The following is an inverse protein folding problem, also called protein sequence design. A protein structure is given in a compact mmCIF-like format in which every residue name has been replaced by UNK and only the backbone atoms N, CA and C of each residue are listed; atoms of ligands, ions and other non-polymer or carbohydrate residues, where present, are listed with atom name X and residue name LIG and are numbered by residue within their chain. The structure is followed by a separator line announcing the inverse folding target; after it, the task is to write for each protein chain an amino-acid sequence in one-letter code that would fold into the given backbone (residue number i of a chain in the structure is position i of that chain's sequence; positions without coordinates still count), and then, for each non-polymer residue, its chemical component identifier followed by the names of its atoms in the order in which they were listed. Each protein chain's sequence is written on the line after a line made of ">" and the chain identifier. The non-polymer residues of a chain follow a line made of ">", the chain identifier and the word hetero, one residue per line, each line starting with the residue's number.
data_IF_294908492684
#
_entry.id   IF_294908492684
#
_cell.length_a   1.000
_cell.length_b   1.000
_cell.length_c   1.000
_cell.angle_alpha   90.00
_cell.angle_beta   90.00
_cell.angle_gamma   90.00
#
_symmetry.space_group_name_H-M   'P 1'
#
loop_
_entity.id
_entity.type
_entity.pdbx_description
1 polymer ?
#
# COMPACT_ATOMS: atom_id res chain seq x y z
N UNK A 1 20.84 -2.06 -13.14
CA UNK A 1 19.67 -1.35 -12.50
C UNK A 1 18.19 -2.36 -12.82
N UNK A 2 17.64 -3.26 -12.10
CA UNK A 2 16.36 -3.72 -12.60
C UNK A 2 15.04 -2.88 -12.40
N UNK A 3 15.00 -2.99 -13.97
CA UNK A 3 13.77 -2.18 -14.46
C UNK A 3 12.09 -2.53 -12.99
N UNK A 4 12.17 -3.32 -12.50
CA UNK A 4 10.99 -3.34 -11.40
C UNK A 4 10.87 -3.15 -10.33
N UNK A 5 12.74 -2.60 -9.66
CA UNK A 5 12.45 -1.71 -8.51
C UNK A 5 11.84 -0.68 -8.02
N UNK A 6 11.77 0.25 -9.46
CA UNK A 6 11.22 2.08 -10.00
C UNK A 6 9.54 1.47 -9.54
N UNK A 7 9.02 0.36 -9.99
CA UNK A 7 7.74 0.35 -10.68
C UNK A 7 7.11 -0.32 -9.16
N UNK A 8 7.78 -0.66 -7.88
CA UNK A 8 7.41 -0.77 -6.61
C UNK A 8 7.69 0.23 -5.96
N UNK A 9 8.24 1.26 -6.00
CA UNK A 9 8.29 2.46 -5.57
C UNK A 9 7.82 4.06 -5.98
N UNK A 10 6.85 3.76 -6.91
CA UNK A 10 6.22 4.41 -7.87
C UNK A 10 4.80 4.55 -7.00
N UNK A 11 4.57 5.52 -6.57
CA UNK A 11 3.63 6.34 -5.29
C UNK A 11 1.97 6.31 -6.12
N UNK A 12 2.30 5.90 -7.55
CA UNK A 12 1.03 6.02 -8.41
C UNK A 12 0.69 4.93 -8.59
N UNK A 13 1.80 3.79 -8.57
CA UNK A 13 1.24 2.11 -8.66
C UNK A 13 1.45 1.41 -7.07
N UNK A 14 1.96 2.06 -6.17
CA UNK A 14 1.84 0.89 -5.09
C UNK A 14 1.35 2.17 -3.96
N UNK A 15 0.44 1.81 -3.69
CA UNK A 15 -0.61 3.15 -2.56
C UNK A 15 0.18 2.48 -0.93
N UNK A 16 0.85 1.63 -0.80
CA UNK A 16 1.54 0.90 0.19
C UNK A 16 2.90 1.13 0.31
N UNK A 17 3.18 1.85 0.02
CA UNK A 17 4.69 2.75 0.27
C UNK A 17 5.03 2.54 1.43
N UNK A 18 4.87 3.51 2.52
CA UNK A 18 5.01 3.67 3.43
C UNK A 18 4.96 2.62 4.69
N UNK A 19 3.98 1.55 4.51
CA UNK A 19 3.83 0.46 4.95
C UNK A 19 5.23 -0.91 4.53
N UNK A 20 5.53 -0.36 3.29
CA UNK A 20 6.65 -1.72 2.49
C UNK A 20 8.32 -0.90 3.03
N UNK A 21 8.57 0.39 3.18
CA UNK A 21 9.34 1.09 3.31
C UNK A 21 9.86 0.92 5.30
N UNK A 22 8.18 0.81 6.39
CA UNK A 22 8.44 0.50 7.53
C UNK A 22 8.45 -0.52 7.73
N UNK A 23 8.38 -1.79 6.80
CA UNK A 23 8.35 -3.11 7.01
C UNK A 23 10.08 -3.41 6.76
N UNK A 24 10.48 -2.66 6.02
CA UNK A 24 12.07 -3.25 5.33
C UNK A 24 13.11 -2.33 6.52
N UNK A 25 12.79 -1.62 7.04
CA UNK A 25 13.07 -0.61 7.81
C UNK A 25 13.62 -1.67 9.27
N UNK A 26 12.27 -1.77 9.67
CA UNK A 26 12.39 -2.38 11.00
C UNK A 26 13.43 -3.98 10.56
N UNK A 27 13.45 -4.88 9.61
CA UNK A 27 14.04 -6.04 9.12
C UNK A 27 15.32 -5.37 9.19
N UNK A 28 15.86 -4.18 8.69
CA UNK A 28 17.20 -3.27 8.81
C UNK A 28 17.54 -3.44 10.08
N UNK A 29 16.84 -3.22 11.04
CA UNK A 29 16.58 -2.54 12.48
C UNK A 29 17.00 -4.10 13.56
N UNK A 30 16.82 -5.12 13.03
CA UNK A 30 16.07 -6.53 13.26
C UNK A 30 16.72 -7.60 13.05
N UNK A 31 18.19 -7.40 12.76
CA UNK A 31 19.02 -8.27 11.50
C UNK A 31 18.14 -9.11 11.05
N UNK A 32 16.84 -8.61 10.22
CA UNK A 32 15.81 -9.69 9.47
C UNK A 32 15.54 -10.51 10.34
N UNK A 33 14.86 -9.97 11.52
CA UNK A 33 14.05 -11.07 12.11
C UNK A 33 13.09 -10.72 11.93
N UNK A 34 12.39 -11.59 11.04
CA UNK A 34 10.72 -11.15 10.74
C UNK A 34 9.67 -11.21 12.08
N UNK A 35 9.34 -11.94 12.70
CA UNK A 35 8.98 -11.98 13.68
C UNK A 35 8.87 -10.41 14.91
N UNK A 36 9.35 -9.81 14.59
CA UNK A 36 9.52 -8.73 15.47
C UNK A 36 9.23 -7.54 14.79
N UNK A 37 8.85 -7.70 13.44
CA UNK A 37 8.58 -6.75 12.21
C UNK A 37 6.78 -7.38 11.97
N UNK A 38 6.36 -8.49 12.33
CA UNK A 38 4.83 -9.13 12.10
C UNK A 38 4.04 -7.94 12.34
N UNK A 39 4.13 -6.64 12.82
CA UNK A 39 3.01 -5.89 13.16
C UNK A 39 3.01 -5.00 11.24
N UNK A 40 4.17 -4.99 11.71
CA UNK A 40 4.67 -3.43 10.05
C UNK A 40 3.61 -4.71 8.55
N UNK A 41 4.09 -6.08 8.84
CA UNK A 41 3.75 -7.09 7.62
C UNK A 41 2.05 -7.05 7.57
N UNK A 42 1.53 -7.41 8.78
CA UNK A 42 0.31 -6.84 8.78
C UNK A 42 -0.79 -5.76 8.27
N UNK A 43 0.31 -4.24 8.45
CA UNK A 43 -0.07 -3.24 8.01
C UNK A 43 -0.06 -2.85 6.18
N UNK A 44 1.00 -3.41 6.16
CA UNK A 44 1.16 -3.74 4.98
C UNK A 44 -0.20 -4.97 3.74
N UNK A 45 -0.05 -5.97 4.79
CA UNK A 45 -1.32 -6.31 3.89
C UNK A 45 -2.70 -5.81 4.15
N UNK A 46 -2.69 -5.10 5.22
CA UNK A 46 -4.37 -4.68 5.80
C UNK A 46 -4.38 -3.59 4.42
N UNK A 47 -3.12 -3.20 4.24
CA UNK A 47 -3.18 -1.44 2.91
C UNK A 47 -3.54 -1.94 1.56
N UNK A 48 -2.71 -3.34 1.35
CA UNK A 48 -3.14 -4.23 -0.08
C UNK A 48 -4.29 -4.64 -0.75
N UNK A 49 -5.14 -4.94 0.90
CA UNK A 49 -6.59 -5.50 1.26
C UNK A 49 -7.70 -4.39 1.07
N UNK A 50 -7.33 -3.43 1.24
CA UNK A 50 -8.14 -2.25 1.07
C UNK A 50 -8.01 -1.66 -0.14
N UNK A 51 -6.96 -1.41 -0.80
CA UNK A 51 -6.60 -0.79 -2.01
C UNK A 51 -7.33 -1.59 -2.91
N UNK A 52 -7.00 -2.84 -2.97
CA UNK A 52 -7.93 -4.02 -3.75
C UNK A 52 -8.95 -4.62 -3.43
N UNK A 53 -9.90 -3.84 -2.29
CA UNK A 53 -11.75 -4.05 -2.27
C UNK A 53 -11.80 -2.74 -3.33
N UNK A 54 -11.00 -1.46 -2.80
CA UNK A 54 -11.37 -0.54 -4.16
C UNK A 54 -11.49 -0.83 -5.45
N UNK A 55 -10.36 -1.30 -6.14
CA UNK A 55 -10.02 -1.28 -7.33
C UNK A 55 -11.04 -2.39 -7.41
N UNK A 56 -12.04 -3.55 -7.13
CA UNK A 56 -12.81 -4.38 -7.51
C UNK A 56 -14.36 -3.35 -7.79
N UNK A 57 -14.71 -2.48 -5.99
CA UNK A 57 -15.45 -1.64 -6.54
C UNK A 57 -15.63 -0.74 -7.84
N UNK A 58 -14.59 -0.24 -7.82
CA UNK A 58 -14.36 0.65 -9.08
C UNK A 58 -14.33 -0.11 -10.77
N UNK A 59 -14.05 -1.07 -10.51
CA UNK A 59 -14.10 -2.17 -11.91
C UNK A 59 -16.04 -2.61 -11.87
N UNK A 60 -16.10 -2.77 -10.89
CA UNK A 60 -17.77 -3.46 -10.36
C UNK A 60 -18.54 -2.05 -11.37
N UNK A 61 -18.44 -0.65 -10.74
CA UNK A 61 -18.61 0.60 -11.43
C UNK A 61 -18.59 0.71 -12.74
N UNK A 62 -17.87 -0.32 -13.85
CA UNK A 62 -17.17 0.34 -14.80
C UNK A 62 -16.08 1.27 -14.86
N UNK A 63 -15.41 1.83 -13.45
CA UNK A 63 -14.84 2.86 -13.40
C UNK A 63 -13.28 2.49 -13.90
N UNK A 64 -12.83 3.52 -15.21
CA UNK A 64 -11.25 3.33 -15.47
C UNK A 64 -10.35 4.88 -15.53
N UNK A 65 -9.05 4.47 -14.44
CA UNK A 65 -8.52 3.29 -14.22
C UNK A 65 -9.17 2.58 -12.92
N UNK A 66 -8.56 1.33 -12.95
CA UNK A 66 -9.20 0.30 -12.03
C UNK A 66 -8.52 1.14 -10.62
N UNK A 67 -7.31 0.69 -10.54
CA UNK A 67 -6.90 1.59 -9.48
C UNK A 67 -6.88 3.63 -9.49
N UNK A 68 -6.91 3.75 -7.95
CA UNK A 68 -7.29 5.42 -7.57
C UNK A 68 -5.79 6.13 -7.80
N UNK A 69 -6.10 7.26 -8.64
CA UNK A 69 -4.64 7.76 -8.75
C UNK A 69 -4.54 9.04 -7.67
N UNK A 70 -3.05 9.34 -7.12
CA UNK A 70 -2.91 9.82 -5.95
C UNK A 70 -3.93 11.01 -5.37
N UNK A 71 -4.34 11.88 -6.24
CA UNK A 71 -5.55 12.42 -6.29
C UNK A 71 -6.92 11.66 -5.02
N UNK A 72 -7.25 10.76 -5.98
CA UNK A 72 -8.45 10.13 -5.52
C UNK A 72 -8.13 9.53 -4.39
N UNK A 73 -6.92 9.01 -4.33
CA UNK A 73 -6.42 8.21 -2.86
C UNK A 73 -6.25 9.11 -1.74
N UNK A 74 -5.56 10.05 -2.00
CA UNK A 74 -6.26 11.33 -0.86
C UNK A 74 -7.28 11.84 -0.04
N UNK A 75 -8.37 10.95 -1.50
CA UNK A 75 -9.94 12.31 -1.46
C UNK A 75 -10.63 10.70 -0.29
N UNK A 76 -9.94 9.59 -0.80
CA UNK A 76 -10.57 8.19 -0.15
C UNK A 76 -9.98 7.88 1.29
N UNK A 77 -8.67 8.78 1.41
CA UNK A 77 -7.99 8.59 2.69
C UNK A 77 -8.44 9.42 3.52
N UNK A 78 -9.17 10.82 2.78
CA UNK A 78 -9.44 11.87 3.97
C UNK A 78 -10.88 11.52 4.31
N UNK A 79 -11.79 10.74 3.87
CA UNK A 79 -13.07 10.15 4.26
C UNK A 79 -12.99 9.15 5.68
N UNK A 80 -11.81 8.43 5.73
CA UNK A 80 -11.57 7.97 6.56
C UNK A 80 -11.10 8.62 8.17
N UNK A 81 -11.02 8.92 8.76
CA UNK A 81 -10.55 9.51 9.99
C UNK A 81 -8.91 9.40 10.69
N UNK A 82 -8.82 8.19 10.07
CA UNK A 82 -7.39 7.14 10.22
C UNK A 82 -7.24 6.90 9.31
N UNK A 83 -6.13 6.04 8.83
CA UNK A 83 -5.61 5.01 7.72
C UNK A 83 -6.21 3.52 8.28
N UNK A 84 -7.11 3.11 7.65
CA UNK A 84 -8.06 2.10 7.89
C UNK A 84 -6.69 0.36 8.35
N UNK A 85 -5.46 0.84 8.14
CA UNK A 85 -4.61 -0.47 7.77
C UNK A 85 -3.32 -0.17 8.94
#
# INVERSE_FOLDING_TARGET
>A
MPRNVRKLRDEDVNPCLEEMDASRMCLEANDYNRDMCTQYFLRYKMCRKFWNNIMIQRRRNGISPNMPTAKDRKEILEEYKEKPY
#
